data_IF_574000806057
#
_entry.id   IF_574000806057
#
_cell.length_a   1.000
_cell.length_b   1.000
_cell.length_c   1.000
_cell.angle_alpha   90.00
_cell.angle_beta   90.00
_cell.angle_gamma   90.00
#
_symmetry.space_group_name_H-M   'P 1'
#
loop_
_entity.id
_entity.type
_entity.pdbx_description
1 polymer ?
#
# COMPACT_ATOMS: atom_id res chain seq x y z
N UNK A 1 -11.44 4.65 -17.60
CA UNK A 1 -11.08 3.83 -16.33
C UNK A 1 -12.79 3.40 -16.13
N UNK A 2 -13.40 2.36 -15.61
CA UNK A 2 -14.84 1.66 -15.06
C UNK A 2 -15.20 3.32 -13.95
N UNK A 3 -16.59 2.82 -14.28
CA UNK A 3 -17.78 4.13 -13.40
C UNK A 3 -17.04 3.26 -12.22
N UNK A 4 -16.51 4.77 -11.20
CA UNK A 4 -16.29 4.78 -9.64
C UNK A 4 -17.23 5.37 -8.66
N UNK A 5 -17.78 4.40 -7.68
CA UNK A 5 -18.58 4.60 -6.88
C UNK A 5 -17.28 5.48 -5.57
N UNK A 6 -17.92 6.54 -4.86
CA UNK A 6 -16.60 6.99 -3.73
C UNK A 6 -17.83 6.54 -2.19
N UNK A 7 -17.17 5.92 -1.38
CA UNK A 7 -17.86 5.95 -0.32
C UNK A 7 -17.02 6.34 1.01
N UNK A 8 -17.87 7.74 1.23
CA UNK A 8 -17.36 8.67 2.60
C UNK A 8 -16.85 7.99 3.68
N UNK A 9 -15.82 7.94 4.43
CA UNK A 9 -14.80 7.91 5.80
C UNK A 9 -15.15 9.03 6.71
N UNK A 10 -15.37 8.63 7.55
CA UNK A 10 -15.27 9.54 8.47
C UNK A 10 -13.55 10.44 8.99
N UNK A 11 -13.36 10.61 8.39
CA UNK A 11 -12.01 10.96 7.90
C UNK A 11 -10.64 11.15 7.19
N UNK A 12 -9.18 11.63 7.24
CA UNK A 12 -8.98 12.09 5.86
C UNK A 12 -7.83 10.81 5.76
N UNK A 13 -7.44 10.81 4.56
CA UNK A 13 -6.89 9.75 3.93
C UNK A 13 -6.15 7.95 4.34
N UNK A 14 -7.99 7.60 4.23
CA UNK A 14 -8.35 5.88 4.18
C UNK A 14 -7.11 5.61 3.23
N UNK A 15 -5.94 5.03 3.57
CA UNK A 15 -4.70 4.79 2.31
C UNK A 15 -4.69 3.93 2.04
N UNK A 16 -5.01 2.36 2.57
CA UNK A 16 -5.13 1.19 2.13
C UNK A 16 -6.79 0.95 2.96
N UNK A 17 -7.17 -0.14 2.25
CA UNK A 17 -8.32 -0.77 2.30
C UNK A 17 -8.57 -2.62 2.06
N UNK A 18 -8.63 -2.96 3.18
CA UNK A 18 -8.78 -4.39 3.31
C UNK A 18 -10.08 -5.07 3.07
N UNK A 19 -10.60 -5.66 2.41
CA UNK A 19 -11.87 -6.86 2.58
C UNK A 19 -11.69 -7.90 3.05
N UNK A 20 -12.68 -8.27 3.93
CA UNK A 20 -12.61 -9.56 4.75
C UNK A 20 -14.00 -9.54 5.30
N UNK A 21 -14.12 -11.08 5.30
CA UNK A 21 -15.13 -11.32 5.64
C UNK A 21 -17.40 -10.30 5.27
N UNK A 22 -17.03 -10.10 4.48
CA UNK A 22 -18.13 -8.93 3.76
C UNK A 22 -17.85 -7.55 4.86
N UNK A 23 -16.82 -7.30 4.98
CA UNK A 23 -16.64 -5.61 5.81
C UNK A 23 -15.45 -5.24 4.58
N UNK A 24 -15.75 -4.05 4.81
CA UNK A 24 -14.26 -2.87 4.75
C UNK A 24 -13.56 -2.59 5.59
N UNK A 25 -12.22 -2.74 5.76
CA UNK A 25 -11.08 -1.65 6.63
C UNK A 25 -10.20 -0.76 6.26
N UNK A 26 -9.89 0.37 6.77
CA UNK A 26 -9.10 1.47 6.17
C UNK A 26 -8.94 1.76 7.94
N UNK A 27 -7.45 2.05 7.70
CA UNK A 27 -6.80 3.58 8.93
C UNK A 27 -7.27 4.81 7.97
N UNK A 28 -7.06 5.96 9.12
CA UNK A 28 -7.18 7.34 8.86
C UNK A 28 -6.33 7.86 9.31
N UNK A 29 -5.79 8.92 8.97
CA UNK A 29 -4.77 9.77 9.15
C UNK A 29 -4.54 10.20 11.08
N UNK A 30 -5.81 10.52 11.85
CA UNK A 30 -5.76 10.40 12.80
C UNK A 30 -5.48 9.61 14.41
N UNK A 31 -5.47 8.47 13.50
CA UNK A 31 -4.81 7.27 14.15
C UNK A 31 -6.45 6.02 14.10
N UNK A 32 -7.80 6.50 13.47
CA UNK A 32 -8.50 5.69 13.54
C UNK A 32 -8.44 4.66 12.61
N UNK A 33 -8.49 2.95 13.35
CA UNK A 33 -9.00 2.14 12.09
C UNK A 33 -10.57 2.12 12.47
N UNK A 34 -11.17 1.92 11.24
CA UNK A 34 -12.46 2.06 10.69
C UNK A 34 -12.99 1.00 10.10
N UNK A 35 -14.19 0.30 10.43
CA UNK A 35 -14.36 -0.88 9.37
C UNK A 35 -16.16 -0.20 8.88
N UNK A 36 -16.43 -0.53 7.55
CA UNK A 36 -17.71 -0.20 7.01
C UNK A 36 -18.22 -1.39 6.34
N UNK A 37 -19.38 -1.16 6.34
CA UNK A 37 -20.34 -2.01 5.63
C UNK A 37 -20.13 -1.90 4.11
N UNK A 38 -20.18 -3.00 2.74
CA UNK A 38 -19.71 -2.58 2.32
C UNK A 38 -20.69 -1.70 0.61
N UNK A 39 -21.55 -1.78 1.44
CA UNK A 39 -22.27 -0.90 0.76
C UNK A 39 -21.94 1.30 1.37
N UNK A 40 -21.23 0.81 2.47
CA UNK A 40 -21.10 2.63 3.25
C UNK A 40 -21.84 2.59 4.16
N UNK A 41 -22.93 2.35 4.49
CA UNK A 41 -23.90 2.94 5.05
C UNK A 41 -23.78 2.76 6.67
N UNK A 42 -22.94 1.79 6.63
CA UNK A 42 -22.00 1.81 8.34
C UNK A 42 -20.91 1.81 8.12
N UNK A 43 -20.37 2.71 9.22
CA UNK A 43 -18.74 2.40 9.79
C UNK A 43 -19.23 2.89 11.22
N UNK A 44 -18.30 1.93 11.72
CA UNK A 44 -17.91 1.61 13.11
C UNK A 44 -16.21 1.60 13.30
N UNK A 45 -16.06 2.50 14.32
CA UNK A 45 -14.64 2.87 15.01
C UNK A 45 -14.06 1.52 15.83
N UNK A 46 -13.08 1.17 15.17
CA UNK A 46 -12.65 -0.38 16.15
C UNK A 46 -11.50 -0.52 16.98
N UNK A 47 -10.85 0.71 16.62
CA UNK A 47 -9.24 0.95 17.82
C UNK A 47 -8.88 2.44 16.81
N UNK A 48 -8.15 3.17 17.71
CA UNK A 48 -7.35 4.29 17.89
C UNK A 48 -6.28 4.02 18.18
N UNK A 49 -5.36 3.69 16.90
CA UNK A 49 -3.98 3.56 16.96
C UNK A 49 -2.93 4.65 17.73
N UNK A 50 -3.58 6.35 17.60
CA UNK A 50 -2.77 7.11 18.03
C UNK A 50 -1.42 7.24 17.36
N UNK A 51 -1.26 6.79 16.24
CA UNK A 51 -0.65 7.36 15.48
C UNK A 51 -1.24 7.60 13.89
N UNK A 52 -0.30 6.77 12.52
CA UNK A 52 -0.72 6.79 11.39
C UNK A 52 -0.93 5.73 10.84
N UNK A 53 -2.00 5.07 10.97
CA UNK A 53 -2.04 3.93 10.59
C UNK A 53 -1.99 3.86 8.66
N UNK A 54 -1.14 3.39 8.14
CA UNK A 54 -1.34 2.93 6.91
C UNK A 54 -1.67 1.49 5.79
N UNK A 55 -0.62 0.71 5.91
CA UNK A 55 -1.33 -1.01 5.38
C UNK A 55 -2.19 -1.24 6.07
N UNK A 56 -2.90 -2.26 5.91
CA UNK A 56 -3.69 -3.22 6.62
C UNK A 56 -3.83 -4.38 5.94
N UNK A 57 -3.84 -5.36 6.99
CA UNK A 57 -3.94 -6.85 5.74
C UNK A 57 -4.78 -7.67 7.37
N UNK A 58 -5.01 -8.60 6.57
CA UNK A 58 -5.49 -9.93 7.82
C UNK A 58 -4.35 -10.68 8.24
N UNK A 59 -4.20 -11.08 9.63
CA UNK A 59 -3.52 -11.74 10.10
C UNK A 59 -4.29 -13.20 10.36
N UNK A 60 -3.74 -14.16 10.53
CA UNK A 60 -4.12 -15.66 10.31
C UNK A 60 -5.10 -16.07 11.55
N UNK A 61 -4.85 -15.33 12.99
CA UNK A 61 -6.20 -15.63 14.10
C UNK A 61 -7.12 -14.43 13.51
N UNK A 62 -7.16 -14.16 12.83
CA UNK A 62 -8.48 -13.06 12.52
C UNK A 62 -8.33 -11.65 13.14
N UNK A 63 -7.18 -11.18 13.93
CA UNK A 63 -7.15 -9.41 13.92
C UNK A 63 -6.46 -9.18 13.05
N UNK A 64 -6.49 -7.73 12.86
CA UNK A 64 -5.88 -6.81 11.68
C UNK A 64 -4.92 -6.27 12.18
N UNK A 65 -3.55 -6.70 11.45
CA UNK A 65 -2.44 -6.30 10.84
C UNK A 65 -2.36 -4.77 10.61
N UNK A 66 -1.56 -4.04 11.04
CA UNK A 66 -1.31 -2.06 10.61
C UNK A 66 -0.10 -2.04 10.93
N UNK A 67 0.14 -1.41 9.79
CA UNK A 67 1.48 -0.68 9.76
C UNK A 67 1.43 0.71 9.86
N UNK A 68 1.74 1.46 11.13
CA UNK A 68 1.25 2.64 11.64
C UNK A 68 2.63 3.28 11.23
N UNK A 69 2.92 4.24 10.50
CA UNK A 69 4.08 4.98 10.47
C UNK A 69 4.56 6.02 11.87
N UNK A 70 3.96 5.87 12.74
CA UNK A 70 3.79 6.40 13.89
C UNK A 70 4.62 5.90 15.11
N UNK A 71 3.83 4.24 15.14
CA UNK A 71 4.17 3.66 16.05
C UNK A 71 4.68 1.96 15.56
N UNK A 72 4.90 1.67 14.27
CA UNK A 72 5.49 0.50 13.79
C UNK A 72 4.39 -0.67 13.58
N UNK A 73 4.15 -1.81 13.85
CA UNK A 73 3.76 -3.13 13.49
C UNK A 73 2.68 -3.55 14.16
N UNK A 74 1.66 -2.93 14.30
CA UNK A 74 0.61 -3.61 15.40
C UNK A 74 -0.14 -4.59 14.89
N UNK A 75 -0.98 -5.54 16.00
CA UNK A 75 -2.00 -6.22 15.71
C UNK A 75 -3.19 -5.03 16.75
N UNK A 76 -4.14 -5.52 15.70
CA UNK A 76 -5.60 -4.41 16.27
C UNK A 76 -6.87 -5.88 16.57
N UNK A 77 -7.26 -6.12 18.03
CA UNK A 77 -8.37 -6.84 18.17
C UNK A 77 -9.99 -6.32 17.55
N UNK A 78 -10.56 -6.91 16.78
CA UNK A 78 -11.73 -6.42 15.68
C UNK A 78 -12.51 -6.00 16.71
N UNK A 79 -13.12 -6.39 18.08
CA UNK A 79 -14.03 -6.81 18.95
C UNK A 79 -13.61 -6.15 20.00
N UNK A 80 -12.47 -6.12 21.15
CA UNK A 80 -12.34 -5.72 21.63
C UNK A 80 -11.54 -3.97 21.62
N UNK A 81 -11.05 -3.38 20.36
CA UNK A 81 -9.93 -2.77 20.02
C UNK A 81 -8.43 -2.71 20.40
N UNK A 82 -8.24 -3.66 21.27
CA UNK A 82 -7.11 -4.17 21.48
C UNK A 82 -5.76 -3.99 21.10
N UNK A 83 -4.96 -3.08 21.34
CA UNK A 83 -3.62 -3.32 20.75
C UNK A 83 -2.67 -3.63 21.14
N UNK A 84 -1.60 -4.63 19.97
CA UNK A 84 -0.44 -5.49 20.45
C UNK A 84 0.76 -4.75 19.30
N UNK A 85 1.59 -4.44 20.21
CA UNK A 85 2.91 -4.15 19.14
C UNK A 85 3.78 -5.24 18.78
N UNK A 86 4.00 -5.74 17.94
CA UNK A 86 4.69 -6.49 16.98
C UNK A 86 6.07 -5.74 16.99
N UNK A 87 6.23 -5.32 16.19
CA UNK A 87 7.53 -4.27 16.12
C UNK A 87 7.43 -2.64 16.32
N UNK A 88 8.34 -2.36 17.56
CA UNK A 88 8.39 -0.62 17.79
C UNK A 88 8.75 -0.33 16.73
N UNK A 89 7.94 1.35 16.62
CA UNK A 89 9.20 1.87 15.53
C UNK A 89 10.22 2.39 16.45
N UNK A 90 10.98 2.28 15.94
CA UNK A 90 12.82 2.97 16.16
C UNK A 90 13.70 2.86 15.69
N UNK A 91 15.08 2.63 15.58
CA UNK A 91 16.18 2.94 14.57
C UNK A 91 16.21 1.84 13.96
N UNK A 92 15.58 0.61 14.19
CA UNK A 92 15.02 -0.50 13.37
C UNK A 92 13.76 -0.23 12.64
N UNK A 93 13.33 0.52 12.42
CA UNK A 93 11.66 0.64 11.68
C UNK A 93 11.18 1.93 11.80
N UNK A 94 11.55 3.09 10.99
CA UNK A 94 11.12 4.39 10.99
C UNK A 94 10.01 4.58 10.05
N UNK A 95 9.46 4.32 9.36
CA UNK A 95 8.52 4.28 8.13
C UNK A 95 7.69 2.79 8.58
N UNK A 96 6.75 2.18 8.94
CA UNK A 96 5.93 1.03 8.58
C UNK A 96 5.30 1.31 7.79
N UNK A 97 5.37 0.96 6.44
CA UNK A 97 4.28 1.35 5.43
C UNK A 97 3.23 0.16 5.10
N UNK A 98 3.91 -0.89 4.68
CA UNK A 98 2.67 -1.96 4.08
C UNK A 98 2.99 -3.51 4.53
N UNK A 99 2.56 -4.15 4.01
CA UNK A 99 2.68 -6.03 4.42
C UNK A 99 1.67 -6.90 3.91
N UNK A 100 2.47 -7.71 3.74
CA UNK A 100 1.77 -9.05 3.61
C UNK A 100 1.75 -9.95 4.42
N UNK A 101 1.02 -10.86 4.36
CA UNK A 101 0.97 -12.01 5.90
C UNK A 101 0.75 -13.22 5.24
N UNK A 102 1.62 -14.27 5.34
CA UNK A 102 1.77 -15.61 5.46
C UNK A 102 0.83 -16.42 5.88
N UNK A 103 0.26 -17.51 5.78
CA UNK A 103 -0.78 -18.47 6.21
C UNK A 103 -0.27 -18.80 7.62
N UNK A 104 1.13 -19.18 7.69
CA UNK A 104 2.18 -19.38 8.93
C UNK A 104 2.17 -18.66 10.42
N UNK A 105 1.84 -17.37 9.83
CA UNK A 105 1.75 -15.74 10.55
C UNK A 105 3.21 -15.23 10.44
N UNK A 106 3.99 -15.75 9.13
CA UNK A 106 5.03 -14.78 9.40
C UNK A 106 4.78 -13.94 7.92
N UNK A 107 5.23 -12.09 8.45
CA UNK A 107 4.45 -11.16 7.81
C UNK A 107 5.98 -10.60 7.18
N UNK A 108 5.81 -10.37 6.51
CA UNK A 108 6.68 -9.40 5.59
C UNK A 108 6.31 -8.22 5.54
N UNK A 109 7.24 -7.08 5.81
CA UNK A 109 6.60 -5.48 5.88
C UNK A 109 7.62 -4.27 4.89
N UNK A 110 7.45 -2.78 4.84
CA UNK A 110 8.21 -2.50 4.48
C UNK A 110 8.45 -1.47 5.63
N UNK A 111 9.76 -0.66 6.07
CA UNK A 111 10.12 0.15 6.10
C UNK A 111 10.96 0.96 5.12
N UNK A 112 9.75 1.95 4.69
CA UNK A 112 9.76 3.19 3.29
C UNK A 112 11.48 3.81 3.31
N UNK A 113 11.36 4.43 4.51
CA UNK A 113 12.99 5.18 4.81
C UNK A 113 13.64 5.11 6.06
N UNK A 114 14.64 4.85 6.20
CA UNK A 114 15.79 5.49 7.27
C UNK A 114 16.11 6.19 7.89
N UNK A 115 15.34 7.36 6.91
CA UNK A 115 16.25 8.75 6.83
C UNK A 115 15.20 9.22 7.41
N UNK A 116 13.89 9.72 6.93
CA UNK A 116 12.78 10.53 6.77
C UNK A 116 11.65 10.02 7.38
N UNK A 117 11.09 10.94 8.48
CA UNK A 117 9.59 10.73 8.76
C UNK A 117 8.19 10.81 7.51
N UNK A 118 6.92 10.07 7.90
CA UNK A 118 6.13 9.97 6.95
C UNK A 118 5.97 11.57 6.40
N UNK A 119 6.18 12.50 6.96
CA UNK A 119 5.72 13.72 6.62
C UNK A 119 6.55 14.43 5.85
N UNK A 120 7.67 13.97 5.73
CA UNK A 120 9.06 14.48 4.78
C UNK A 120 9.01 13.37 3.44
N UNK A 121 7.69 12.05 3.16
CA UNK A 121 8.28 11.35 2.28
C UNK A 121 8.54 11.99 0.63
N UNK A 122 8.26 13.16 0.61
CA UNK A 122 8.67 13.78 -0.36
C UNK A 122 10.42 13.85 -0.90
N UNK A 123 10.78 14.01 0.44
CA UNK A 123 12.36 14.60 0.38
C UNK A 123 13.14 13.28 0.22
N UNK A 124 12.87 12.09 0.72
CA UNK A 124 13.20 10.84 0.50
C UNK A 124 13.33 10.50 -1.28
N UNK A 125 12.36 10.55 -1.81
CA UNK A 125 12.38 10.31 -3.39
C UNK A 125 12.88 11.71 -4.12
N UNK A 126 12.83 12.61 -3.40
CA UNK A 126 13.87 13.58 -4.38
C UNK A 126 15.52 13.20 -3.55
N UNK A 127 15.97 13.07 -2.49
CA UNK A 127 17.13 12.53 -2.49
C UNK A 127 17.76 11.25 -2.76
N UNK A 128 16.82 10.58 -3.22
CA UNK A 128 16.94 9.11 -4.19
C UNK A 128 18.03 8.32 -3.71
N UNK A 129 18.02 7.67 -2.65
CA UNK A 129 19.35 7.23 -1.83
C UNK A 129 19.05 6.08 -1.72
N UNK A 130 18.08 5.04 -1.91
CA UNK A 130 17.71 4.04 -1.35
C UNK A 130 17.60 4.10 0.17
N UNK A 131 17.19 4.15 0.42
CA UNK A 131 17.48 3.61 2.40
C UNK A 131 16.40 3.04 3.23
N UNK A 132 15.18 2.18 2.02
CA UNK A 132 13.93 1.68 1.65
C UNK A 132 14.24 0.06 2.13
N UNK A 133 13.74 -0.33 3.14
CA UNK A 133 14.22 -1.95 3.01
C UNK A 133 12.69 -2.76 3.24
N UNK A 134 12.83 -3.72 2.61
CA UNK A 134 11.79 -5.38 2.72
C UNK A 134 12.28 -5.97 4.11
N UNK A 135 11.43 -6.02 4.94
CA UNK A 135 11.79 -6.84 5.98
C UNK A 135 11.02 -8.36 6.44
N UNK A 136 11.22 -8.90 7.49
CA UNK A 136 10.46 -10.12 7.77
C UNK A 136 10.23 -10.86 8.74
N UNK A 137 9.37 -10.94 10.00
CA UNK A 137 9.11 -11.48 10.76
C UNK A 137 8.40 -12.51 11.08
N UNK A 138 8.92 -13.38 11.60
CA UNK A 138 8.47 -14.41 12.14
C UNK A 138 7.60 -14.73 13.20
N UNK A 139 6.69 -15.69 12.60
CA UNK A 139 5.96 -16.06 14.36
C UNK A 139 6.39 -15.99 15.33
N UNK A 140 7.64 -16.26 15.73
CA UNK A 140 8.57 -16.27 17.43
C UNK A 140 8.95 -14.88 17.52
N UNK A 141 8.66 -13.80 16.32
CA UNK A 141 9.33 -12.57 16.96
C UNK A 141 10.24 -12.09 16.20
N UNK A 142 11.20 -13.02 15.93
CA UNK A 142 12.54 -12.87 14.73
C UNK A 142 12.02 -11.74 13.70
N UNK A 143 12.90 -10.55 13.83
CA UNK A 143 12.86 -9.61 12.43
C UNK A 143 13.85 -9.53 11.35
N UNK A 144 14.56 -9.84 10.51
CA UNK A 144 15.32 -9.71 9.41
C UNK A 144 14.97 -9.55 8.29
N UNK A 145 15.95 -8.69 8.29
CA UNK A 145 15.98 -7.87 6.40
C UNK A 145 16.03 -8.44 4.95
N UNK A 146 15.43 -8.75 4.66
CA UNK A 146 15.08 -9.34 3.03
C UNK A 146 15.81 -8.97 2.14
N UNK A 147 15.21 -7.77 2.14
CA UNK A 147 16.33 -6.29 0.98
C UNK A 147 16.25 -5.21 1.76
N UNK A 148 17.32 -4.44 1.28
CA UNK A 148 17.87 -3.24 1.84
C UNK A 148 18.45 -2.36 0.51
N UNK A 149 18.65 -0.90 0.50
CA UNK A 149 18.58 0.03 -0.11
C UNK A 149 17.52 0.31 -1.31
N UNK A 150 16.57 0.00 -0.97
CA UNK A 150 15.11 0.46 -1.71
C UNK A 150 14.27 1.59 -2.22
N UNK A 151 14.85 2.19 -3.08
CA UNK A 151 13.99 3.60 -3.14
C UNK A 151 12.29 4.02 -2.71
N UNK A 152 12.21 4.30 -1.93
CA UNK A 152 10.90 4.27 -0.94
C UNK A 152 10.13 3.31 -1.01
N UNK A 153 10.59 2.31 -0.09
CA UNK A 153 10.03 0.86 0.00
C UNK A 153 8.56 1.07 -0.23
N UNK A 154 7.17 0.39 -0.70
CA UNK A 154 6.56 1.05 0.06
C UNK A 154 5.55 -0.79 -0.19
N UNK A 155 4.41 -0.67 -1.12
CA UNK A 155 3.67 -2.14 -0.91
C UNK A 155 4.52 -3.39 -1.40
N UNK A 156 3.77 -4.33 -0.45
CA UNK A 156 4.25 -5.70 -0.48
C UNK A 156 2.77 -6.85 -0.78
N UNK A 157 3.25 -7.69 -0.92
CA UNK A 157 2.30 -8.69 -1.95
C UNK A 157 2.91 -9.85 -2.02
N UNK A 158 2.47 -11.11 -1.59
CA UNK A 158 2.64 -12.58 -1.62
C UNK A 158 1.99 -12.80 -3.05
N UNK A 159 2.93 -13.64 -3.03
CA UNK A 159 2.06 -14.64 -4.42
C UNK A 159 1.09 -15.33 -4.14
N UNK A 160 0.40 -16.25 -5.05
CA UNK A 160 -1.45 -16.41 -4.74
C UNK A 160 -0.39 -17.92 -3.74
N UNK A 161 0.43 -18.64 -4.34
CA UNK A 161 0.91 -19.85 -3.33
C UNK A 161 1.93 -20.03 -2.33
N UNK A 162 2.08 -18.54 -2.22
CA UNK A 162 3.64 -17.84 -1.01
C UNK A 162 5.33 -18.07 -1.69
N UNK A 163 5.15 -18.11 -2.82
CA UNK A 163 6.26 -19.32 -3.36
C UNK A 163 7.03 -17.91 -3.49
N UNK A 164 6.60 -16.73 -3.89
CA UNK A 164 7.58 -15.39 -3.55
C UNK A 164 6.73 -13.93 -3.17
N UNK A 165 7.96 -13.13 -2.76
CA UNK A 165 6.94 -11.88 -1.97
C UNK A 165 7.00 -10.64 -2.87
N UNK A 166 6.67 -9.57 -3.43
CA UNK A 166 6.55 -8.70 -4.65
C UNK A 166 7.07 -7.41 -3.45
N UNK A 167 8.09 -6.41 -3.76
CA UNK A 167 7.78 -4.93 -3.22
C UNK A 167 7.81 -4.15 -4.23
N UNK A 168 6.80 -3.32 -3.97
CA UNK A 168 6.88 -1.95 -5.18
C UNK A 168 8.15 -0.65 -4.28
N UNK A 169 8.68 -0.49 -5.19
CA UNK A 169 9.87 0.79 -4.80
C UNK A 169 9.22 2.29 -5.49
N UNK A 170 8.43 2.91 -5.14
CA UNK A 170 7.99 4.39 -5.36
C UNK A 170 9.08 4.93 -5.82
N UNK A 171 10.14 4.94 -5.79
CA UNK A 171 11.23 6.06 -6.33
C UNK A 171 11.68 5.58 -7.54
N UNK A 172 11.83 4.15 -7.37
CA UNK A 172 12.20 3.50 -8.87
C UNK A 172 11.72 3.42 -9.68
N UNK A 173 10.22 3.69 -10.02
CA UNK A 173 9.62 3.16 -10.98
C UNK A 173 9.22 1.66 -10.96
N UNK A 174 9.36 0.09 -9.98
CA UNK A 174 9.74 -0.57 -10.09
C UNK A 174 8.87 -1.80 -9.26
N UNK A 175 8.33 -2.80 -9.28
CA UNK A 175 8.61 -4.05 -9.03
C UNK A 175 9.39 -4.99 -8.51
N UNK A 176 9.95 -4.82 -7.71
CA UNK A 176 10.84 -6.26 -7.16
C UNK A 176 10.05 -7.69 -6.88
N UNK A 177 10.65 -8.63 -7.11
CA UNK A 177 10.22 -10.11 -6.81
C UNK A 177 11.37 -10.74 -6.03
N UNK A 178 10.63 -11.29 -5.08
CA UNK A 178 12.28 -12.34 -4.12
C UNK A 178 11.27 -13.65 -3.56
N UNK A 179 12.05 -14.77 -4.98
CA UNK A 179 11.59 -15.84 -4.43
C UNK A 179 11.34 -16.22 -2.63
N UNK A 180 10.39 -17.06 -2.13
CA UNK A 180 10.92 -17.38 -1.15
C UNK A 180 11.37 -19.05 -0.69
N UNK A 181 11.06 -19.46 -2.14
CA UNK A 181 11.52 -20.85 -2.06
C UNK A 181 12.32 -20.99 -3.54
N UNK A 182 12.83 -22.87 -3.63
CA UNK A 182 13.82 -22.98 -4.76
C UNK A 182 15.03 -22.61 -4.61
N UNK A 183 15.73 -22.74 -5.82
CA UNK A 183 17.17 -22.61 -5.97
C UNK A 183 17.60 -20.91 -6.03
N UNK A 184 16.81 -19.94 -6.47
CA UNK A 184 16.94 -18.47 -6.19
C UNK A 184 16.23 -18.13 -5.20
N UNK A 185 16.01 -18.88 -4.08
CA UNK A 185 15.67 -18.12 -2.74
C UNK A 185 16.27 -16.80 -2.05
N UNK A 186 16.08 -15.78 -1.78
CA UNK A 186 15.90 -15.19 -1.10
C UNK A 186 16.85 -13.81 -2.43
N UNK A 187 17.34 -14.14 -3.74
CA UNK A 187 17.78 -13.59 -4.40
C UNK A 187 16.36 -12.73 -5.59
N UNK A 188 16.38 -11.48 -5.41
CA UNK A 188 15.88 -10.42 -5.98
C UNK A 188 15.98 -10.29 -7.59
N UNK A 189 14.82 -10.05 -7.94
CA UNK A 189 14.71 -10.01 -9.37
C UNK A 189 13.76 -9.03 -10.15
N UNK A 190 13.93 -7.88 -10.86
CA UNK A 190 13.09 -6.97 -11.56
C UNK A 190 11.53 -7.72 -12.16
N UNK A 191 10.69 -7.62 -11.57
CA UNK A 191 9.05 -8.04 -12.05
C UNK A 191 8.90 -6.78 -13.21
N UNK A 192 8.69 -6.09 -12.62
CA UNK A 192 8.14 -4.57 -13.55
C UNK A 192 9.02 -3.78 -13.19
N UNK A 193 9.83 -3.17 -14.53
CA UNK A 193 10.44 -1.86 -15.01
C UNK A 193 9.86 -0.77 -15.35
N UNK A 194 10.11 0.42 -15.35
CA UNK A 194 9.78 1.47 -15.76
C UNK A 194 8.28 1.79 -15.74
N UNK A 195 7.54 1.82 -14.62
CA UNK A 195 6.24 1.75 -14.17
C UNK A 195 5.84 3.56 -15.02
N UNK A 196 5.25 3.64 -15.47
CA UNK A 196 4.39 4.86 -15.71
C UNK A 196 3.71 6.12 -15.01
N UNK A 197 4.35 5.77 -13.30
CA UNK A 197 4.05 6.33 -12.67
C UNK A 197 4.57 5.69 -11.11
N UNK A 198 4.00 6.40 -10.03
CA UNK A 198 4.54 6.13 -8.54
C UNK A 198 3.60 4.58 -8.29
N UNK A 199 4.63 4.10 -8.06
CA UNK A 199 3.80 2.44 -7.23
C UNK A 199 3.61 2.75 -5.85
N UNK A 200 2.07 2.20 -5.51
CA UNK A 200 2.07 2.90 -4.17
C UNK A 200 1.98 1.66 -3.64
N UNK A 201 0.74 1.15 -2.44
CA UNK A 201 0.39 -0.27 -2.06
C UNK A 201 -0.02 -0.76 -3.60
N UNK A 202 0.38 -2.07 -3.03
CA UNK A 202 0.26 -3.56 -3.97
C UNK A 202 -0.67 -4.76 -3.10
N UNK A 203 -1.33 -5.16 -3.88
CA UNK A 203 -2.06 -6.46 -2.96
C UNK A 203 -1.95 -7.50 -4.21
N UNK A 204 -2.32 -9.01 -3.31
CA UNK A 204 -2.76 -10.36 -4.58
C UNK A 204 -4.30 -10.30 -4.50
N UNK A 205 -5.11 -10.05 -5.75
CA UNK A 205 -6.45 -9.98 -5.98
C UNK A 205 -6.61 -11.95 -5.85
N UNK A 206 -8.36 -11.65 -5.60
CA UNK A 206 -8.79 -12.95 -5.63
C UNK A 206 -8.78 -13.69 -7.43
N UNK A 207 -8.13 -12.73 -7.96
CA UNK A 207 -8.27 -13.32 -9.69
C UNK A 207 -6.85 -13.76 -9.64
N UNK A 208 -5.96 -13.67 -8.69
CA UNK A 208 -4.51 -13.40 -8.84
C UNK A 208 -3.13 -13.46 -9.49
N UNK A 209 -4.25 -12.28 -9.98
CA UNK A 209 -3.41 -10.95 -10.11
C UNK A 209 -2.65 -9.99 -9.23
N UNK A 210 -1.35 -9.41 -9.66
CA UNK A 210 -0.59 -8.49 -8.77
C UNK A 210 -1.40 -7.11 -8.92
N UNK A 211 -2.11 -6.23 -8.09
CA UNK A 211 -2.90 -4.98 -8.30
C UNK A 211 -1.84 -4.36 -7.77
N UNK A 212 -1.71 -2.91 -7.97
CA UNK A 212 -1.07 -1.88 -8.16
C UNK A 212 -1.53 -0.71 -8.08
N UNK A 213 -1.60 0.56 -6.85
CA UNK A 213 -2.22 1.74 -6.46
C UNK A 213 -0.61 2.55 -7.05
N UNK A 214 -1.17 3.26 -8.57
CA UNK A 214 -0.29 4.10 -9.52
C UNK A 214 -0.99 5.94 -8.25
N UNK A 215 -0.19 6.25 -7.78
CA UNK A 215 -0.26 8.12 -6.76
C UNK A 215 -0.46 8.74 -7.72
N UNK A 216 0.48 8.65 -8.85
CA UNK A 216 0.95 10.18 -9.69
C UNK A 216 1.59 9.98 -10.97
N UNK A 217 0.95 9.97 -12.05
CA UNK A 217 2.29 9.51 -13.42
C UNK A 217 3.67 10.35 -13.31
N UNK A 218 4.60 9.64 -13.70
CA UNK A 218 5.60 10.31 -13.69
C UNK A 218 5.94 11.99 -13.78
N UNK A 219 6.81 12.63 -13.31
CA UNK A 219 7.03 13.89 -13.12
C UNK A 219 8.12 14.35 -14.06
N UNK A 220 8.55 14.70 -15.00
CA UNK A 220 9.66 14.38 -15.49
C UNK A 220 10.46 15.46 -14.94
N UNK A 221 10.28 16.71 -14.26
CA UNK A 221 11.01 17.49 -13.19
C UNK A 221 11.86 16.83 -12.45
N UNK A 222 11.36 15.62 -11.82
CA UNK A 222 11.46 14.77 -10.70
C UNK A 222 12.44 13.71 -11.28
N UNK A 223 12.29 13.16 -12.32
CA UNK A 223 13.02 12.86 -13.18
C UNK A 223 14.50 13.09 -13.45
N UNK A 224 14.42 14.38 -14.05
CA UNK A 224 15.60 15.29 -13.88
C UNK A 224 16.27 15.55 -12.89
N UNK A 225 15.62 15.74 -11.70
CA UNK A 225 16.40 16.25 -10.41
C UNK A 225 17.33 14.76 -9.53
N UNK A 226 16.45 13.76 -10.03
CA UNK A 226 16.83 12.44 -9.44
C UNK A 226 18.33 12.21 -10.05
N UNK A 227 18.65 12.80 -11.23
CA UNK A 227 20.11 12.38 -11.71
C UNK A 227 20.95 13.35 -11.54
N UNK A 228 20.53 14.54 -10.59
CA UNK A 228 21.36 15.24 -10.23
C UNK A 228 22.20 15.34 -9.12
N UNK A 229 23.51 16.01 -9.01
CA UNK A 229 24.48 16.19 -7.66
C UNK A 229 23.46 16.02 -6.80
N UNK A 230 23.54 15.40 -5.51
CA UNK A 230 22.98 15.20 -4.00
C UNK A 230 23.04 16.88 -3.40
N UNK A 231 23.44 17.43 -3.39
CA UNK A 231 23.37 19.21 -2.96
C UNK A 231 22.35 19.62 -3.73
N UNK A 232 22.17 19.49 -4.99
CA UNK A 232 20.96 20.17 -5.72
C UNK A 232 20.05 19.77 -5.74
N UNK A 233 19.37 18.65 -5.25
CA UNK A 233 18.49 18.07 -4.76
C UNK A 233 17.72 18.14 -3.63
N UNK A 234 18.96 17.94 -2.51
CA UNK A 234 18.26 18.58 -0.70
C UNK A 234 18.15 20.55 -1.63
N UNK A 235 18.99 21.39 -2.38
CA UNK A 235 18.18 22.88 -2.37
C UNK A 235 16.76 22.89 -3.39
N UNK A 236 16.40 21.36 -4.24
CA UNK A 236 15.14 21.62 -4.76
C UNK A 236 14.11 21.36 -3.36
N UNK A 237 14.42 20.42 -2.39
CA UNK A 237 13.55 20.03 -1.70
C UNK A 237 13.64 21.73 -0.63
N UNK A 238 14.68 22.55 -0.31
CA UNK A 238 14.44 23.45 0.27
C UNK A 238 13.55 24.53 -0.14
N UNK A 239 13.31 24.11 -1.65
CA UNK A 239 12.06 25.21 -2.30
C UNK A 239 10.93 25.81 -0.81
N UNK A 240 10.46 26.69 -1.31
CA UNK A 240 8.84 27.23 -0.93
C UNK A 240 8.23 26.25 -1.21
N UNK A 241 7.04 25.61 -0.35
CA UNK A 241 5.67 24.54 -0.89
C UNK A 241 5.62 25.06 -1.97
N UNK A 242 5.12 26.51 -2.37
CA UNK A 242 4.03 26.91 -3.43
C UNK A 242 4.99 26.62 -4.76
N UNK A 243 6.42 26.61 -4.77
CA UNK A 243 7.11 26.46 -5.74
C UNK A 243 7.82 24.66 -5.97
N UNK A 244 6.62 23.60 -4.70
CA UNK A 244 7.47 22.44 -5.21
C UNK A 244 6.76 22.05 -6.23
N UNK A 245 6.98 20.71 -6.79
CA UNK A 245 5.97 20.13 -7.96
C UNK A 245 4.76 19.09 -6.58
N UNK A 246 4.19 19.33 -7.85
CA UNK A 246 2.84 18.62 -6.96
C UNK A 246 2.48 17.64 -7.92
N UNK A 247 2.22 16.50 -7.26
CA UNK A 247 1.82 15.40 -7.67
C UNK A 247 0.36 15.83 -8.70
N UNK A 248 0.14 14.92 -9.75
CA UNK A 248 -1.10 15.18 -10.80
C UNK A 248 -2.16 14.55 -10.28
N UNK A 249 -3.15 15.26 -10.34
CA UNK A 249 -4.75 14.45 -9.62
C UNK A 249 -5.04 13.23 -10.53
N UNK A 250 -4.79 12.28 -10.46
CA UNK A 250 -5.35 10.72 -11.49
C UNK A 250 -5.88 9.74 -10.55
N UNK A 251 -6.59 9.20 -11.15
CA UNK A 251 -7.44 7.87 -10.16
C UNK A 251 -6.67 6.86 -11.25
N UNK A 252 -5.64 6.06 -10.65
CA UNK A 252 -4.89 4.98 -11.58
C UNK A 252 -4.70 3.71 -11.21
N UNK A 253 -4.85 2.85 -11.71
CA UNK A 253 -4.77 1.34 -10.66
C UNK A 253 -4.35 0.24 -11.87
N UNK A 254 -3.35 -0.44 -12.05
CA UNK A 254 -3.01 -1.33 -12.58
C UNK A 254 -2.89 -2.66 -11.91
N UNK A 255 -3.06 -4.02 -13.11
CA UNK A 255 -2.74 -5.72 -12.53
C UNK A 255 -2.05 -5.76 -13.42
N UNK A 256 -1.26 -6.69 -13.19
CA UNK A 256 0.07 -7.57 -13.97
C UNK A 256 0.00 -8.79 -13.30
N UNK A 257 0.24 -9.80 -14.14
CA UNK A 257 1.06 -11.22 -13.73
C UNK A 257 1.83 -11.22 -12.83
N UNK A 258 2.29 -11.98 -11.65
CA UNK A 258 2.83 -11.90 -10.54
C UNK A 258 4.13 -12.80 -10.76
N UNK A 259 4.21 -13.28 -12.28
CA UNK A 259 5.45 -14.33 -12.54
C UNK A 259 5.69 -13.32 -13.72
N UNK A 260 5.49 -13.15 -14.96
CA UNK A 260 5.60 -12.23 -15.90
C UNK A 260 5.86 -11.10 -16.12
N UNK A 261 5.26 -10.19 -15.05
CA UNK A 261 4.85 -8.71 -15.19
C UNK A 261 4.35 -8.16 -16.08
N UNK A 262 3.55 -8.87 -17.11
CA UNK A 262 2.68 -8.35 -18.15
C UNK A 262 1.70 -7.66 -17.36
N UNK A 263 1.36 -6.92 -18.17
CA UNK A 263 0.09 -5.95 -17.72
C UNK A 263 -0.85 -6.48 -18.39
N UNK A 264 -1.86 -6.90 -17.36
CA UNK A 264 -3.30 -7.82 -17.83
C UNK A 264 -4.49 -6.26 -17.64
N UNK A 265 -4.77 -5.36 -16.61
CA UNK A 265 -5.22 -4.54 -16.62
C UNK A 265 -4.72 -2.83 -16.40
N UNK A 266 -5.10 -1.85 -16.83
CA UNK A 266 -4.55 -0.77 -16.55
C UNK A 266 -5.87 0.02 -16.66
N UNK A 267 -6.28 0.52 -15.87
CA UNK A 267 -7.47 1.73 -15.98
C UNK A 267 -7.48 3.03 -14.67
N UNK A 268 -7.02 4.03 -15.55
CA UNK A 268 -6.65 5.29 -15.34
C UNK A 268 -7.83 6.05 -15.83
N UNK A 269 -8.06 7.77 -14.84
CA UNK A 269 -8.84 8.88 -15.50
C UNK A 269 -8.67 9.85 -14.60
N UNK A 270 -9.25 11.32 -14.55
CA UNK A 270 -9.14 11.80 -13.88
C UNK A 270 -10.37 12.54 -13.70
N UNK A 271 -10.57 12.76 -12.05
CA UNK A 271 -11.92 13.35 -11.56
C UNK A 271 -11.74 14.44 -10.47
N UNK A 272 -13.20 14.84 -10.23
CA UNK A 272 -12.68 16.13 -9.86
C UNK A 272 -12.78 15.46 -8.21
N UNK A 273 -13.54 14.37 -7.85
CA UNK A 273 -13.86 13.94 -6.43
C UNK A 273 -12.96 12.67 -5.91
N UNK A 274 -11.93 12.57 -6.69
CA UNK A 274 -11.18 11.64 -6.14
C UNK A 274 -10.20 11.15 -7.10
N UNK A 275 -8.93 10.87 -6.08
CA UNK A 275 -7.21 10.90 -6.80
C UNK A 275 -6.16 10.90 -5.86
N UNK A 276 -5.01 10.69 -5.96
CA UNK A 276 -4.31 10.22 -5.25
C UNK A 276 -4.26 8.60 -4.65
N UNK A 277 -4.10 7.87 -5.40
CA UNK A 277 -5.02 6.22 -4.80
C UNK A 277 -3.43 5.77 -4.52
N UNK A 278 -3.68 5.00 -3.07
CA UNK A 278 -2.27 4.84 -2.47
C UNK A 278 -2.95 3.55 -2.58
N UNK A 279 -3.97 2.95 -1.84
CA UNK A 279 -4.60 1.13 -1.71
C UNK A 279 -5.10 0.84 -2.67
N UNK A 280 -5.04 -0.71 -3.12
CA UNK A 280 -5.72 -1.54 -4.23
C UNK A 280 -5.77 -2.67 -3.92
N UNK A 281 -7.40 -3.04 -3.51
CA UNK A 281 -8.11 -4.15 -3.45
C UNK A 281 -8.90 -4.66 -4.41
N UNK A 282 -8.38 -6.12 -5.07
CA UNK A 282 -9.72 -7.05 -5.90
C UNK A 282 -9.77 -7.92 -4.89
N UNK A 283 -11.15 -8.05 -5.08
CA UNK A 283 -11.97 -9.21 -4.32
C UNK A 283 -13.10 -9.41 -5.06
N UNK A 284 -13.27 -10.45 -5.75
CA UNK A 284 -14.72 -11.12 -6.34
C UNK A 284 -15.19 -10.09 -7.73
N UNK A 285 -14.37 -9.55 -8.29
CA UNK A 285 -14.73 -8.81 -9.27
C UNK A 285 -14.57 -7.45 -9.14
N UNK A 286 -14.69 -6.92 -7.87
CA UNK A 286 -14.62 -5.64 -7.18
C UNK A 286 -13.45 -5.24 -6.97
N UNK A 287 -13.36 -4.03 -7.23
CA UNK A 287 -11.89 -3.43 -7.21
C UNK A 287 -11.80 -2.11 -6.21
N UNK A 288 -10.99 -2.23 -4.66
CA UNK A 288 -11.66 -1.31 -3.69
C UNK A 288 -9.98 0.16 -3.75
N UNK A 289 -10.48 1.02 -3.47
CA UNK A 289 -9.17 1.93 -3.51
C UNK A 289 -9.42 2.83 -2.36
N UNK A 290 -8.02 3.14 -2.00
CA UNK A 290 -7.39 3.83 -0.43
C UNK A 290 -6.90 4.98 -1.42
N UNK A 291 -6.85 6.36 -0.51
CA UNK A 291 -6.20 7.27 -0.80
C UNK A 291 -5.68 8.08 0.25
N UNK A 292 -5.18 8.49 -0.08
CA UNK A 292 -3.83 9.25 1.12
C UNK A 292 -4.45 10.91 1.23
N UNK A 293 -5.36 11.51 0.25
CA UNK A 293 -5.53 12.50 0.42
C UNK A 293 -7.26 12.93 0.26
N UNK A 294 -8.01 11.41 0.42
CA UNK A 294 -9.37 12.07 0.39
C UNK A 294 -9.88 11.79 1.45
N UNK A 295 -11.32 12.07 1.97
CA UNK A 295 -12.06 11.22 3.25
C UNK A 295 -12.74 10.31 2.41
N UNK A 296 -12.86 9.33 1.40
CA UNK A 296 -13.44 8.47 1.04
C UNK A 296 -12.67 7.21 0.70
N UNK A 297 -12.96 6.12 0.73
CA UNK A 297 -12.31 4.69 -0.10
C UNK A 297 -13.63 4.95 -1.49
N UNK A 298 -12.64 4.31 -2.28
CA UNK A 298 -13.67 4.33 -3.92
C UNK A 298 -13.61 2.70 -4.12
N UNK A 299 -14.72 2.66 -5.20
CA UNK A 299 -14.66 0.97 -5.98
C UNK A 299 -15.32 0.93 -7.15
N UNK A 300 -14.56 0.05 -8.10
CA UNK A 300 -15.43 -0.02 -9.19
C UNK A 300 -15.75 -1.83 -9.41
N UNK A 301 -16.55 -2.04 -10.18
CA UNK A 301 -16.74 -3.06 -10.82
C UNK A 301 -15.36 -3.48 -11.81
N UNK A 302 -14.75 -4.72 -12.27
CA UNK A 302 -13.88 -5.10 -12.77
C UNK A 302 -15.26 -5.07 -14.32
N UNK A 303 -14.56 -4.94 -15.65
CA UNK A 303 -15.71 -5.08 -17.09
C UNK A 303 -15.88 -6.55 -17.52
N UNK A 304 -17.08 -6.62 -17.79
CA UNK A 304 -17.17 -8.11 -18.31
C UNK A 304 -17.35 -9.13 -16.79
N UNK A 305 -17.26 -8.69 -15.84
CA UNK A 305 -17.39 -9.76 -14.22
C UNK A 305 -19.06 -9.22 -14.15
N UNK A 306 -20.19 -9.80 -14.04
CA UNK A 306 -21.39 -9.22 -13.40
C UNK A 306 -20.95 -8.62 -11.24
N UNK A 307 -21.75 -8.31 -11.24
CA UNK A 307 -21.52 -7.72 -9.54
C UNK A 307 -22.02 -9.23 -9.29
N UNK A 308 -21.47 -10.01 -7.99
CA UNK A 308 -21.85 -10.88 -7.58
C UNK A 308 -22.98 -10.35 -6.84
N UNK A 309 -24.08 -11.22 -6.85
CA UNK A 309 -25.30 -10.50 -5.90
C UNK A 309 -25.74 -10.04 -4.72
N UNK A 310 -26.10 -9.22 -4.33
CA UNK A 310 -26.50 -9.19 -2.75
C UNK A 310 -27.42 -10.59 -2.69
N UNK A 311 -26.80 -11.82 -2.20
CA UNK A 311 -27.90 -12.60 -1.37
C UNK A 311 -29.32 -11.89 -1.20
N UNK A 312 -30.42 -11.99 -1.80
CA UNK A 312 -31.51 -12.11 -1.96
C UNK A 312 -31.67 -13.00 -0.10
N UNK A 313 -31.54 -12.67 0.90
CA UNK A 313 -32.28 -13.37 1.75
C UNK A 313 -33.76 -13.85 1.19
N UNK A 314 -34.00 -15.00 0.86
CA UNK A 314 -35.27 -15.93 1.44
C UNK A 314 -35.66 -15.68 2.55
N UNK A 315 -37.30 -14.91 2.34
CA UNK A 315 -37.94 -15.93 3.06
C UNK A 315 -38.00 -15.94 4.44
#
# INVERSE_FOLDING_TARGET
MPDLEVLHVNGLGPEDVLVDKGHLFTGVEDGRVLRLTPDGRRLDIIADTGGRPLGIERYPDGRLLVCDAARGLLLVDRVSGGIEVLVERGPGLRVCNNAAVAADGTVYFTDSTSRFDLEHWQADLLEHRGTGRLLRRDPDGTVDTVLDGLHFANGVALAPDESAVVVAQTGAYRLDRVPLTGERQGVAEVLVDGLPGFPDNISTGSDGLLWIAVASPRLAVLDLVSRLHPVLRKAAWALPEPLRVKEKRVVWVRAVDGVTGRTVHDFHGTRPDYHMVTGVRESSGRVYLGSLQQRSIARFTLPGRAPVGSDRTAG
#
